data_IF_840396912275
#
_entry.id   IF_840396912275
#
_cell.length_a   1.000
_cell.length_b   1.000
_cell.length_c   1.000
_cell.angle_alpha   90.00
_cell.angle_beta   90.00
_cell.angle_gamma   90.00
#
_symmetry.space_group_name_H-M   'P 1'
#
loop_
_entity.id
_entity.type
_entity.pdbx_description
1 polymer ?
#
# COMPACT_ATOMS: atom_id res chain seq x y z
N UNK A 1 12.01 9.35 19.50
CA UNK A 1 12.98 9.49 18.14
C UNK A 1 13.21 10.69 17.41
N UNK A 2 14.68 10.61 16.96
CA UNK A 2 15.47 11.71 17.04
C UNK A 2 15.20 12.64 15.50
N UNK A 3 15.19 13.93 15.34
CA UNK A 3 14.90 14.61 14.32
C UNK A 3 15.84 13.50 13.02
N UNK A 4 16.96 13.34 13.13
CA UNK A 4 17.54 12.75 11.69
C UNK A 4 16.83 11.38 11.55
N UNK A 5 16.65 10.73 12.38
CA UNK A 5 15.81 9.36 12.16
C UNK A 5 14.63 9.48 11.57
N UNK A 6 13.39 9.88 12.11
CA UNK A 6 12.34 10.81 11.83
C UNK A 6 12.25 11.00 10.01
N UNK A 7 13.31 12.32 9.85
CA UNK A 7 13.69 12.31 8.49
C UNK A 7 14.35 11.28 7.41
N UNK A 8 15.02 10.41 7.96
CA UNK A 8 15.52 9.56 7.16
C UNK A 8 14.18 8.46 6.90
N UNK A 9 14.00 8.04 7.71
CA UNK A 9 12.49 6.90 8.06
C UNK A 9 11.72 7.30 6.90
N UNK A 10 10.83 9.14 7.00
CA UNK A 10 10.19 9.34 5.69
C UNK A 10 10.88 9.28 4.31
N UNK A 11 12.06 9.64 4.12
CA UNK A 11 12.69 9.39 3.35
C UNK A 11 12.66 7.83 2.60
N UNK A 12 13.14 6.87 3.13
CA UNK A 12 12.94 5.53 3.11
C UNK A 12 11.30 4.94 2.91
N UNK A 13 10.48 5.68 3.69
CA UNK A 13 9.22 5.11 3.07
C UNK A 13 8.44 5.90 1.77
N UNK A 14 8.95 6.93 1.86
CA UNK A 14 8.76 8.02 0.28
C UNK A 14 9.24 6.87 -0.85
N UNK A 15 10.79 6.50 -0.89
CA UNK A 15 11.28 5.48 -1.69
C UNK A 15 10.84 4.08 -1.71
N UNK A 16 9.94 3.57 -0.82
CA UNK A 16 9.87 2.40 -0.77
C UNK A 16 8.27 2.36 -1.33
N UNK A 17 7.43 3.71 -1.33
CA UNK A 17 5.90 3.35 -2.10
C UNK A 17 6.28 4.10 -3.64
N UNK A 18 7.40 4.58 -4.09
CA UNK A 18 7.96 5.36 -5.12
C UNK A 18 8.41 3.44 -5.71
N UNK A 19 9.02 3.05 -5.16
CA UNK A 19 9.53 1.56 -5.68
C UNK A 19 8.59 0.92 -6.19
N UNK A 20 7.61 0.97 -5.37
CA UNK A 20 6.20 -0.27 -5.23
C UNK A 20 5.26 0.42 -6.51
N UNK A 21 4.98 1.46 -6.99
CA UNK A 21 4.52 1.82 -7.96
C UNK A 21 5.06 1.90 -9.43
N UNK A 22 6.46 1.68 -9.21
CA UNK A 22 7.30 1.88 -10.45
C UNK A 22 7.33 0.14 -10.73
N UNK A 23 7.79 -0.52 -9.88
CA UNK A 23 7.61 -2.19 -10.18
C UNK A 23 6.18 -2.36 -10.51
N UNK A 24 5.23 -2.13 -10.01
CA UNK A 24 3.76 -2.10 -10.00
C UNK A 24 3.46 -1.76 -11.74
N UNK A 25 3.56 -0.74 -12.13
CA UNK A 25 3.91 -0.36 -13.36
C UNK A 25 4.59 -1.37 -14.48
N UNK A 26 6.09 -1.54 -14.12
CA UNK A 26 7.14 -2.26 -14.77
C UNK A 26 6.12 -3.69 -14.91
N UNK A 27 5.97 -4.15 -13.91
CA UNK A 27 5.10 -5.26 -14.43
C UNK A 27 3.85 -5.84 -15.32
N UNK A 28 3.38 -4.59 -15.72
CA UNK A 28 2.35 -4.49 -16.53
C UNK A 28 3.03 -4.47 -18.10
N UNK A 29 4.58 -3.97 -18.20
CA UNK A 29 4.76 -4.14 -19.66
C UNK A 29 5.42 -5.28 -19.87
N UNK A 30 5.72 -6.50 -18.84
CA UNK A 30 6.25 -7.26 -19.05
C UNK A 30 4.89 -8.39 -19.95
N UNK A 31 5.07 -9.88 -20.63
CA UNK A 31 4.35 -10.66 -20.77
C UNK A 31 3.28 -11.41 -20.02
N UNK A 32 2.38 -11.39 -19.84
CA UNK A 32 0.97 -12.18 -19.11
C UNK A 32 1.86 -12.95 -18.80
N UNK A 33 2.05 -13.54 -17.28
CA UNK A 33 2.55 -14.98 -16.36
C UNK A 33 4.10 -15.09 -16.85
N UNK A 34 4.47 -14.15 -17.48
CA UNK A 34 6.32 -14.20 -17.20
C UNK A 34 6.48 -13.85 -16.20
N UNK A 35 8.04 -14.61 -15.99
CA UNK A 35 9.36 -14.63 -14.60
C UNK A 35 9.48 -12.96 -14.58
N UNK A 36 9.22 -12.19 -15.53
CA UNK A 36 9.54 -10.79 -15.40
C UNK A 36 8.27 -10.28 -14.99
N UNK A 37 7.36 -10.29 -15.30
CA UNK A 37 6.25 -9.55 -14.82
C UNK A 37 5.99 -10.16 -13.28
N UNK A 38 6.38 -11.36 -12.46
CA UNK A 38 6.27 -11.73 -10.93
C UNK A 38 7.57 -11.18 -10.77
N UNK A 39 8.48 -11.13 -10.98
CA UNK A 39 9.79 -10.48 -10.13
C UNK A 39 9.37 -9.17 -10.03
N UNK A 40 8.78 -8.20 -11.33
CA UNK A 40 8.40 -7.20 -10.97
C UNK A 40 7.46 -6.83 -9.87
N UNK A 41 7.04 -7.50 -10.01
CA UNK A 41 5.22 -7.34 -8.73
C UNK A 41 6.00 -7.83 -7.51
N UNK A 42 6.77 -9.25 -7.43
CA UNK A 42 7.40 -9.10 -6.25
C UNK A 42 8.17 -8.57 -5.36
N UNK A 43 9.15 -7.74 -6.52
CA UNK A 43 9.89 -6.50 -6.08
C UNK A 43 8.98 -5.45 -5.15
N UNK A 44 7.72 -5.26 -6.17
CA UNK A 44 7.14 -4.02 -6.08
C UNK A 44 6.46 -4.11 -4.50
N UNK A 45 5.62 -5.29 -4.38
CA UNK A 45 4.77 -5.65 -2.70
C UNK A 45 6.18 -6.04 -1.61
N UNK A 46 7.50 -6.55 -1.87
CA UNK A 46 8.20 -6.15 -0.97
C UNK A 46 8.79 -4.80 -0.62
N UNK A 47 8.65 -3.80 -1.28
CA UNK A 47 9.08 -2.40 -1.13
C UNK A 47 7.80 -1.83 -0.71
N UNK A 48 6.52 -2.59 -1.12
CA UNK A 48 5.29 -2.05 -0.16
C UNK A 48 5.31 -2.16 1.18
N UNK A 49 5.33 -3.76 1.63
CA UNK A 49 5.82 -4.09 3.20
C UNK A 49 7.01 -3.26 3.79
N UNK A 50 8.02 -3.28 3.07
CA UNK A 50 8.99 -2.44 3.38
C UNK A 50 8.38 -0.68 4.25
N UNK A 51 7.61 0.04 3.46
CA UNK A 51 7.34 1.27 3.30
C UNK A 51 6.10 0.99 4.13
N UNK A 52 5.32 0.27 4.55
CA UNK A 52 3.87 0.00 5.28
C UNK A 52 4.72 -0.40 7.14
N UNK A 53 5.58 -1.02 6.98
CA UNK A 53 6.62 -0.79 8.19
C UNK A 53 7.04 0.31 8.86
N UNK A 54 7.72 0.62 7.83
CA UNK A 54 7.88 2.52 8.47
C UNK A 54 6.98 3.14 8.37
N UNK A 55 6.12 3.46 8.10
CA UNK A 55 4.81 3.71 7.99
C UNK A 55 3.84 3.84 9.24
N UNK A 56 3.70 2.98 9.40
CA UNK A 56 3.56 2.21 10.80
C UNK A 56 4.27 2.92 11.91
N UNK A 57 5.52 2.65 11.66
CA UNK A 57 6.51 3.57 13.35
C UNK A 57 6.16 4.67 13.28
N UNK A 58 6.04 5.65 11.84
CA UNK A 58 5.73 7.20 12.02
C UNK A 58 4.49 7.38 12.71
N UNK A 59 3.72 6.71 11.88
CA UNK A 59 2.29 7.25 12.76
C UNK A 59 2.38 6.93 14.13
N UNK A 60 2.62 5.66 14.28
CA UNK A 60 2.98 5.56 15.80
C UNK A 60 3.10 6.45 16.92
N UNK A 61 4.57 6.80 16.07
CA UNK A 61 5.36 8.37 17.17
C UNK A 61 4.31 9.61 17.28
N UNK A 62 3.45 9.56 16.30
CA UNK A 62 2.56 10.84 16.23
C UNK A 62 1.16 10.45 17.22
N UNK A 63 1.28 9.54 17.75
CA UNK A 63 0.56 8.97 18.59
C UNK A 63 -1.00 8.30 17.81
N UNK A 64 -0.94 8.21 16.67
CA UNK A 64 -2.02 7.37 16.28
C UNK A 64 -2.37 6.03 15.78
N UNK A 65 -1.92 5.35 16.78
CA UNK A 65 -1.84 4.02 16.94
C UNK A 65 -2.59 3.35 16.56
N UNK A 66 -4.04 3.60 16.58
CA UNK A 66 -4.58 2.96 15.30
C UNK A 66 -4.71 2.73 13.67
N UNK A 67 -4.05 3.97 13.31
CA UNK A 67 -3.66 3.98 11.67
C UNK A 67 -2.32 3.05 11.63
N UNK A 68 -1.78 3.42 12.64
CA UNK A 68 -0.27 2.80 12.69
C UNK A 68 -0.66 1.02 12.68
N UNK A 69 -1.18 0.40 13.78
CA UNK A 69 -1.60 -1.09 13.10
C UNK A 69 -2.23 -1.32 11.99
N UNK A 70 -2.99 -0.13 11.28
CA UNK A 70 -3.34 -0.37 10.17
C UNK A 70 -2.67 -0.57 9.32
N UNK A 71 -1.64 0.56 9.19
CA UNK A 71 0.12 0.19 8.10
C UNK A 71 0.64 -1.33 8.52
N UNK A 72 0.40 -1.97 9.91
CA UNK A 72 1.25 -2.92 9.71
C UNK A 72 0.59 -3.94 9.32
N UNK A 73 -0.96 -3.69 9.38
CA UNK A 73 -1.40 -5.03 8.49
C UNK A 73 -1.71 -4.72 6.93
N UNK A 74 -1.50 -3.36 6.70
CA UNK A 74 -1.30 -3.17 5.30
C UNK A 74 -0.28 -3.98 4.84
N UNK A 75 1.01 -3.85 5.16
CA UNK A 75 2.05 -4.69 5.00
C UNK A 75 1.96 -6.01 5.44
N UNK A 76 1.21 -6.62 5.88
CA UNK A 76 0.60 -8.18 5.86
C UNK A 76 -0.42 -8.45 4.56
N UNK A 77 -1.02 -7.14 4.30
CA UNK A 77 -1.70 -7.64 2.99
C UNK A 77 -1.09 -7.89 2.04
N UNK A 78 -0.10 -6.71 1.17
CA UNK A 78 1.24 -7.40 0.68
C UNK A 78 2.15 -8.68 1.00
N UNK A 79 2.60 -8.78 2.40
CA UNK A 79 2.86 -10.00 2.48
C UNK A 79 2.26 -11.44 1.86
N UNK A 80 0.68 -11.38 1.68
CA UNK A 80 -0.09 -12.24 1.37
C UNK A 80 0.09 -12.21 -0.55
N UNK A 81 0.13 -10.91 -0.97
CA UNK A 81 0.18 -10.72 -1.86
C UNK A 81 1.64 -10.99 -2.84
N UNK A 82 2.68 -10.89 -2.44
CA UNK A 82 3.92 -11.42 -2.27
C UNK A 82 3.70 -12.87 -2.69
N UNK A 83 3.68 -13.78 -1.20
CA UNK A 83 3.51 -15.01 -1.20
C UNK A 83 2.69 -15.84 -2.04
N UNK A 84 1.46 -15.31 -2.64
CA UNK A 84 0.37 -15.39 -3.74
C UNK A 84 1.13 -15.38 -5.28
N UNK A 85 1.93 -14.69 -5.55
CA UNK A 85 2.67 -14.34 -6.68
C UNK A 85 3.97 -15.50 -6.43
N UNK A 86 3.47 -17.05 -7.13
CA UNK A 86 4.94 -17.95 -7.59
C UNK A 86 5.17 -17.76 -8.83
N UNK A 87 6.96 -18.22 -8.50
CA UNK A 87 7.39 -17.74 -9.80
C UNK A 87 7.14 -18.61 -11.22
N UNK A 88 6.02 -19.50 -11.23
CA UNK A 88 5.34 -20.38 -12.32
C UNK A 88 4.04 -20.19 -12.50
N UNK A 89 3.40 -19.24 -11.71
CA UNK A 89 1.96 -19.05 -12.03
C UNK A 89 1.24 -18.12 -11.08
N UNK A 90 0.52 -17.09 -11.12
CA UNK A 90 0.01 -16.58 -10.62
C UNK A 90 -1.53 -16.90 -10.15
N UNK A 91 -1.72 -17.65 -8.38
CA UNK A 91 -3.11 -18.19 -8.43
C UNK A 91 -4.23 -16.93 -7.91
N UNK A 92 -4.78 -17.43 -8.71
CA UNK A 92 -6.11 -16.24 -8.48
C UNK A 92 -6.83 -16.29 -7.46
N UNK A 93 -7.01 -17.50 -7.20
CA UNK A 93 -8.00 -17.69 -5.67
C UNK A 93 -6.96 -17.36 -4.72
N UNK A 94 -5.32 -17.15 -4.62
CA UNK A 94 -4.56 -16.46 -3.96
C UNK A 94 -4.75 -15.60 -3.58
N UNK A 95 -4.80 -14.51 -4.69
CA UNK A 95 -5.03 -13.11 -5.18
C UNK A 95 -5.59 -12.53 -4.47
N UNK A 96 -6.95 -13.58 -4.61
CA UNK A 96 -8.34 -12.56 -3.88
C UNK A 96 -8.63 -13.07 -2.45
N UNK A 97 -7.36 -14.03 -1.80
CA UNK A 97 -7.33 -13.58 -0.44
C UNK A 97 -6.80 -12.59 0.18
N UNK A 98 -6.06 -11.56 -0.60
CA UNK A 98 -5.35 -9.98 -0.39
C UNK A 98 -6.73 -9.05 0.48
N UNK A 99 -8.04 -9.24 0.13
CA UNK A 99 -8.79 -8.50 0.32
C UNK A 99 -9.14 -8.89 2.31
N UNK A 100 -8.66 -9.89 2.82
CA UNK A 100 -8.95 -10.20 4.09
C UNK A 100 -8.35 -9.33 4.75
N UNK A 101 -7.21 -9.12 5.05
CA UNK A 101 -6.08 -8.36 5.39
C UNK A 101 -6.32 -6.85 5.16
N UNK A 102 -6.45 -6.38 3.37
CA UNK A 102 -6.38 -5.36 3.16
C UNK A 102 -7.47 -4.43 3.48
N UNK A 103 -8.76 -4.75 3.93
CA UNK A 103 -10.22 -4.10 4.08
C UNK A 103 -9.55 -3.91 4.92
N UNK A 104 -9.54 -4.26 6.40
CA UNK A 104 -9.54 -3.93 8.11
C UNK A 104 -8.41 -3.09 7.85
N UNK A 105 -7.03 -3.09 6.97
CA UNK A 105 -5.79 -2.45 7.19
C UNK A 105 -6.14 -0.60 6.91
N UNK A 106 -7.09 -0.66 5.63
CA UNK A 106 -7.07 0.03 4.96
C UNK A 106 -8.78 1.33 5.60
N UNK A 107 -9.50 0.49 6.79
CA UNK A 107 -10.28 1.21 7.38
C UNK A 107 -9.67 1.64 8.53
N UNK A 108 -8.41 1.13 9.30
CA UNK A 108 -7.74 1.27 9.93
C UNK A 108 -6.76 2.87 9.63
N UNK A 109 -6.18 2.62 9.00
CA UNK A 109 -5.60 3.61 7.98
C UNK A 109 -6.20 5.42 7.86
N UNK A 110 -7.60 4.61 7.74
CA UNK A 110 -8.77 6.02 7.41
C UNK A 110 -8.83 6.95 8.72
N UNK A 111 -8.56 6.19 9.82
CA UNK A 111 -8.62 7.47 11.25
C UNK A 111 -7.57 8.09 11.39
N UNK A 112 -6.83 7.98 10.32
CA UNK A 112 -5.23 8.78 10.84
C UNK A 112 -5.81 10.18 10.84
N UNK A 113 -5.19 11.01 11.73
CA UNK A 113 -5.56 12.39 11.49
C UNK A 113 -4.60 13.53 10.65
N UNK A 114 -3.78 12.93 10.64
CA UNK A 114 -2.83 13.50 9.84
C UNK A 114 -3.25 13.72 8.18
N UNK A 115 -4.13 12.80 7.57
CA UNK A 115 -4.32 12.65 6.35
C UNK A 115 -5.90 13.95 6.44
N UNK A 116 -5.97 13.94 5.24
CA UNK A 116 -7.33 15.03 4.60
C UNK A 116 -8.54 14.14 4.62
N UNK A 117 -9.52 14.73 5.10
CA UNK A 117 -10.99 14.04 4.58
C UNK A 117 -10.74 13.02 3.52
N UNK A 118 -10.69 13.93 2.25
CA UNK A 118 -11.32 13.10 0.83
C UNK A 118 -9.91 11.70 0.62
N UNK A 119 -8.73 12.31 1.50
CA UNK A 119 -8.12 10.66 1.37
C UNK A 119 -7.88 9.62 2.24
N UNK A 120 -8.74 10.08 3.63
CA UNK A 120 -9.00 9.02 4.35
C UNK A 120 -10.28 7.99 3.87
N UNK A 121 -11.29 9.13 3.13
CA UNK A 121 -12.08 8.28 2.21
C UNK A 121 -11.90 7.80 1.20
N UNK A 122 -11.29 8.26 0.53
CA UNK A 122 -10.51 7.44 -0.95
C UNK A 122 -9.99 6.21 -0.67
N UNK A 123 -9.45 5.89 0.10
CA UNK A 123 -8.66 4.53 1.15
C UNK A 123 -10.01 3.50 0.69
N UNK A 124 -11.22 4.11 1.47
CA UNK A 124 -12.36 2.91 1.86
C UNK A 124 -12.76 3.05 0.22
N UNK A 125 -12.51 4.25 -0.36
CA UNK A 125 -13.48 4.01 -2.07
C UNK A 125 -12.42 3.02 -3.08
N UNK A 126 -11.37 2.64 -2.15
CA UNK A 126 -10.08 1.62 -2.92
C UNK A 126 -10.48 0.31 -2.68
N UNK A 127 -11.01 0.00 -1.49
CA UNK A 127 -11.73 -1.47 -1.23
C UNK A 127 -12.91 -1.84 -2.06
N UNK A 128 -13.62 -1.20 -2.62
CA UNK A 128 -14.93 -1.16 -4.16
C UNK A 128 -14.19 -2.39 -5.05
N UNK A 129 -13.02 -1.80 -5.45
CA UNK A 129 -12.80 -2.75 -7.16
C UNK A 129 -12.26 -3.94 -6.31
N UNK A 130 -11.35 -3.77 -5.40
CA UNK A 130 -11.22 -4.87 -4.70
C UNK A 130 -12.19 -6.03 -4.30
N UNK A 131 -13.34 -5.58 -4.04
CA UNK A 131 -14.32 -6.78 -3.60
C UNK A 131 -15.06 -6.77 -5.04
N UNK A 132 -14.92 -6.32 -5.99
CA UNK A 132 -15.81 -6.65 -7.15
C UNK A 132 -14.70 -7.66 -7.87
N UNK A 133 -12.99 -7.52 -7.64
CA UNK A 133 -12.37 -8.83 -7.86
C UNK A 133 -12.50 -9.84 -7.29
N UNK A 134 -12.83 -9.83 -6.03
CA UNK A 134 -13.11 -11.25 -4.95
C UNK A 134 -14.25 -11.46 -5.49
N UNK A 135 -15.61 -10.84 -6.05
CA UNK A 135 -16.75 -11.39 -5.91
C UNK A 135 -16.45 -12.36 -8.02
N UNK A 136 -15.75 -12.05 -8.32
CA UNK A 136 -14.92 -12.14 -9.83
C UNK A 136 -14.49 -13.66 -9.74
N UNK A 137 -13.57 -13.78 -8.71
CA UNK A 137 -13.11 -14.94 -8.43
C UNK A 137 -13.99 -16.15 -7.47
N UNK A 138 -15.05 -15.66 -6.66
CA UNK A 138 -15.76 -16.56 -6.12
C UNK A 138 -16.57 -17.28 -7.54
N UNK A 139 -16.88 -16.16 -8.28
CA UNK A 139 -18.22 -16.84 -9.48
C UNK A 139 -17.38 -17.55 -10.29
N UNK A 140 -16.32 -17.54 -10.50
CA UNK A 140 -15.36 -18.30 -11.56
C UNK A 140 -15.36 -17.12 -13.18
N UNK A 141 -15.57 -16.13 -12.94
CA UNK A 141 -15.80 -15.28 -13.98
C UNK A 141 -14.33 -14.07 -13.81
N UNK A 142 -13.70 -14.40 -13.12
CA UNK A 142 -11.82 -13.76 -13.01
C UNK A 142 -11.82 -13.52 -14.71
N UNK A 143 -11.09 -12.19 -15.01
CA UNK A 143 -10.14 -12.11 -16.04
C UNK A 143 -9.28 -10.81 -15.52
N UNK A 144 -8.14 -11.43 -16.04
CA UNK A 144 -6.68 -11.05 -15.37
C UNK A 144 -6.76 -9.26 -16.20
N UNK A 145 -7.32 -9.25 -17.46
CA UNK A 145 -7.37 -7.80 -17.71
C UNK A 145 -8.53 -6.75 -17.41
N UNK A 146 -9.47 -7.37 -16.07
CA UNK A 146 -10.64 -6.19 -15.96
C UNK A 146 -10.13 -4.97 -15.20
N UNK A 147 -11.04 -4.15 -15.61
CA UNK A 147 -11.01 -2.79 -15.25
C UNK A 147 -10.44 -2.61 -13.58
N UNK A 148 -11.58 -3.35 -12.88
CA UNK A 148 -11.51 -3.67 -11.70
C UNK A 148 -10.42 -3.77 -10.74
N UNK A 149 -9.58 -4.77 -11.68
CA UNK A 149 -8.24 -5.02 -10.90
C UNK A 149 -7.38 -3.87 -11.27
N UNK A 150 -7.26 -3.44 -12.40
CA UNK A 150 -6.15 -2.46 -13.02
C UNK A 150 -6.34 -1.48 -12.04
N UNK A 151 -7.61 -0.66 -11.43
CA UNK A 151 -8.02 -0.09 -10.49
C UNK A 151 -7.94 -0.29 -8.91
N UNK A 152 -7.65 -1.66 -8.79
CA UNK A 152 -7.71 -1.75 -7.72
C UNK A 152 -6.11 -2.14 -7.08
N UNK A 153 -5.54 -2.07 -7.97
CA UNK A 153 -3.51 -2.23 -7.74
C UNK A 153 -3.16 -1.12 -8.21
N UNK A 154 -3.26 -0.09 -9.20
CA UNK A 154 -3.01 1.26 -9.23
C UNK A 154 -3.46 2.16 -8.20
N UNK A 155 -4.90 2.14 -7.47
CA UNK A 155 -5.30 2.96 -7.17
C UNK A 155 -4.73 2.85 -5.49
N UNK A 156 -4.22 1.84 -5.09
CA UNK A 156 -3.55 1.11 -3.82
C UNK A 156 -1.81 1.69 -3.61
N UNK A 157 -1.52 1.85 -4.79
CA UNK A 157 -0.25 1.74 -5.14
C UNK A 157 -0.51 4.07 -4.86
N UNK A 158 -0.89 4.05 -5.29
CA UNK A 158 -1.24 5.90 -5.83
C UNK A 158 -1.66 6.05 -4.48
N UNK A 159 -2.26 5.81 -3.58
CA UNK A 159 -2.53 5.70 -2.39
C UNK A 159 -1.90 5.87 -1.64
N UNK A 160 -0.60 5.03 -1.22
CA UNK A 160 0.85 4.71 -1.01
C UNK A 160 1.60 5.69 -1.29
N UNK A 161 1.71 6.19 -2.28
CA UNK A 161 2.40 7.53 -2.79
C UNK A 161 1.80 8.79 -1.70
N UNK A 162 0.46 9.01 -2.28
CA UNK A 162 -0.09 9.64 -1.31
C UNK A 162 -0.10 10.10 0.07
N UNK A 163 -0.10 9.12 0.84
CA UNK A 163 0.11 8.50 2.20
C UNK A 163 1.54 8.93 2.58
N UNK A 164 2.49 8.51 1.88
CA UNK A 164 3.70 9.30 1.97
C UNK A 164 3.97 10.90 1.87
N UNK A 165 3.63 11.44 1.02
CA UNK A 165 3.59 12.88 0.82
C UNK A 165 2.91 13.68 2.32
N UNK A 166 1.35 12.84 2.43
CA UNK A 166 1.07 13.72 3.84
C UNK A 166 1.90 13.67 4.95
N UNK A 167 2.27 12.59 5.21
CA UNK A 167 3.26 12.29 6.30
C UNK A 167 4.80 13.13 6.20
N UNK A 168 5.52 13.39 4.88
CA UNK A 168 5.86 14.43 5.07
C UNK A 168 5.18 15.81 4.74
N UNK A 169 4.46 16.37 4.51
CA UNK A 169 4.29 17.50 4.50
C UNK A 169 3.64 17.69 6.24
N UNK A 170 3.17 16.65 7.16
CA UNK A 170 2.75 16.83 8.70
C UNK A 170 4.32 16.84 9.08
N UNK A 171 5.91 15.89 8.73
CA UNK A 171 6.80 15.99 9.22
C UNK A 171 7.64 17.23 9.37
N UNK A 172 7.32 18.09 7.56
CA UNK A 172 7.70 19.64 7.48
C UNK A 172 7.56 20.72 8.51
N UNK A 173 6.12 20.35 8.53
CA UNK A 173 4.81 21.12 9.94
C UNK A 173 5.60 20.88 11.24
N UNK A 174 5.85 19.76 11.72
CA UNK A 174 6.54 19.65 13.12
C UNK A 174 7.68 20.63 13.37
N UNK A 175 8.41 20.29 12.52
CA UNK A 175 10.18 20.90 12.47
C UNK A 175 9.81 22.62 12.34
N UNK A 176 8.92 22.91 11.83
CA UNK A 176 8.72 24.07 11.84
C UNK A 176 8.17 24.99 13.34
N UNK A 177 7.58 24.11 13.94
CA UNK A 177 6.90 24.19 15.39
C UNK A 177 7.83 24.45 15.75
N UNK A 178 8.94 23.16 15.95
CA UNK A 178 10.51 23.42 16.93
C UNK A 178 11.10 24.18 16.67
N UNK A 179 10.97 25.06 15.41
CA UNK A 179 12.37 26.22 15.75
C UNK A 179 11.67 27.42 16.25
N UNK A 180 10.26 27.85 16.19
CA UNK A 180 9.49 28.75 16.65
C UNK A 180 9.19 28.97 18.22
N UNK A 181 9.48 27.86 19.12
CA UNK A 181 9.57 27.81 20.18
C UNK A 181 11.00 27.55 20.82
#
# INVERSE_FOLDING_TARGET
>A
MNRKETDLLIKLLIVGYSLNFLFGMLGSFFEPQSYGQMTSWMLGDSMAIFASVLASRYIGFRGQNIAAAGYTSFGIAYGVSFASSAINAVNEEKMATIILPLVPAVFLISFCKIFPGWLRFGGLLICIPFFLMYKHVIQGTYKHEDLSNLFAYVGIQVLGLLWSYFMYKDNVKQKSNEKNN
#
